data_IF_672724816137
#
_entry.id   IF_672724816137
#
_cell.length_a   1.000
_cell.length_b   1.000
_cell.length_c   1.000
_cell.angle_alpha   90.00
_cell.angle_beta   90.00
_cell.angle_gamma   90.00
#
_symmetry.space_group_name_H-M   'P 1'
#
loop_
_entity.id
_entity.type
_entity.pdbx_description
1 polymer ?
#
# COMPACT_ATOMS: atom_id res chain seq x y z
N UNK A 1 -5.28 4.77 37.17
CA UNK A 1 -4.15 4.05 37.43
C UNK A 1 -2.45 4.91 38.79
N UNK A 2 -2.09 4.14 39.43
CA UNK A 2 -1.71 4.91 40.27
C UNK A 2 -0.18 4.99 39.89
N UNK A 3 0.17 6.54 40.50
CA UNK A 3 1.62 7.14 40.19
C UNK A 3 2.95 6.36 40.14
N UNK A 4 2.51 5.53 40.97
CA UNK A 4 3.49 4.48 40.87
C UNK A 4 3.43 3.49 39.95
N UNK A 5 2.96 3.21 38.94
CA UNK A 5 3.11 2.67 37.94
C UNK A 5 3.98 2.87 36.67
N UNK A 6 3.90 4.36 36.70
CA UNK A 6 4.26 5.10 35.80
C UNK A 6 5.81 5.51 36.10
N UNK A 7 6.17 5.88 37.22
CA UNK A 7 7.40 5.68 37.73
C UNK A 7 7.94 3.85 37.16
N UNK A 8 7.16 3.09 37.50
CA UNK A 8 7.68 1.65 36.93
C UNK A 8 8.18 1.15 35.61
N UNK A 9 7.46 1.93 34.54
CA UNK A 9 7.22 1.59 32.76
C UNK A 9 8.25 2.93 32.65
N UNK A 10 8.56 4.10 33.36
CA UNK A 10 10.07 4.41 32.64
C UNK A 10 11.59 3.93 33.03
N UNK A 11 11.29 3.58 34.60
CA UNK A 11 12.77 2.66 34.99
C UNK A 11 12.69 1.40 34.05
N UNK A 12 12.00 0.63 33.37
CA UNK A 12 11.70 -0.38 32.30
C UNK A 12 12.41 0.10 30.92
N UNK A 13 11.70 1.42 30.98
CA UNK A 13 12.15 1.56 30.14
C UNK A 13 13.63 2.49 29.76
N UNK A 14 14.33 2.84 30.89
CA UNK A 14 15.36 3.01 30.60
C UNK A 14 16.52 2.21 31.05
N UNK A 15 15.76 0.91 31.19
CA UNK A 15 16.70 -0.62 31.11
C UNK A 15 17.11 -0.78 29.84
N UNK A 16 16.03 -0.59 29.00
CA UNK A 16 15.91 -1.35 27.67
C UNK A 16 17.39 -1.05 26.91
N UNK A 17 18.18 -1.72 26.39
CA UNK A 17 19.59 -1.22 25.79
C UNK A 17 19.19 -0.82 24.40
N UNK A 18 19.87 0.07 23.72
CA UNK A 18 19.40 0.69 22.52
C UNK A 18 20.09 -0.46 21.87
N UNK A 19 18.73 -0.88 20.23
CA UNK A 19 19.61 -2.01 19.57
C UNK A 19 20.90 -1.42 18.99
N UNK A 20 21.68 -2.22 18.86
CA UNK A 20 23.04 -2.15 18.05
C UNK A 20 22.62 -2.57 16.76
N UNK A 21 22.62 -0.76 16.07
CA UNK A 21 22.49 -1.06 14.40
C UNK A 21 24.39 -0.33 13.74
N UNK A 22 24.58 -1.51 13.29
CA UNK A 22 25.40 -1.27 12.20
C UNK A 22 25.01 0.04 11.15
N UNK A 23 25.83 0.77 11.53
CA UNK A 23 25.53 2.31 10.49
C UNK A 23 26.09 1.40 8.90
N UNK A 24 24.73 2.02 7.96
CA UNK A 24 25.15 1.98 7.05
C UNK A 24 26.62 2.36 6.04
N UNK A 25 27.32 2.44 5.39
CA UNK A 25 28.30 2.72 4.89
C UNK A 25 27.71 3.41 3.17
N UNK A 26 26.59 2.92 3.03
CA UNK A 26 26.12 3.60 1.82
C UNK A 26 25.30 5.19 1.74
N UNK A 27 25.58 5.80 0.70
CA UNK A 27 25.00 7.08 1.08
C UNK A 27 23.60 7.06 0.91
N UNK A 28 22.37 8.17 1.43
CA UNK A 28 21.34 8.15 1.57
C UNK A 28 20.38 7.81 0.52
N UNK A 29 21.27 8.61 -0.39
CA UNK A 29 20.67 8.31 -2.14
C UNK A 29 20.82 7.05 -2.85
N UNK A 30 21.34 6.28 -2.00
CA UNK A 30 21.58 4.79 -2.75
C UNK A 30 20.49 3.84 -2.14
N UNK A 31 20.38 4.09 -0.70
CA UNK A 31 19.68 3.16 -0.24
C UNK A 31 18.00 4.20 0.01
N UNK A 32 17.86 5.18 -0.23
CA UNK A 32 16.57 5.55 -0.42
C UNK A 32 15.43 5.51 -1.26
N UNK A 33 14.71 4.55 -1.09
CA UNK A 33 13.54 4.17 -1.61
C UNK A 33 14.29 2.70 -2.40
N UNK A 34 14.98 2.00 -1.80
CA UNK A 34 15.85 1.11 -2.36
C UNK A 34 14.73 -0.19 -2.63
N UNK A 35 13.53 -0.34 -1.66
CA UNK A 35 12.68 -1.07 -1.08
C UNK A 35 11.35 -0.78 -1.80
N UNK A 36 10.93 0.24 -2.42
CA UNK A 36 9.49 0.94 -2.59
C UNK A 36 9.40 0.38 -4.32
N UNK A 37 8.64 -0.26 -5.09
CA UNK A 37 8.75 0.16 -6.45
C UNK A 37 8.19 1.34 -7.03
N UNK A 38 9.35 2.08 -7.12
CA UNK A 38 9.03 3.29 -7.36
C UNK A 38 9.29 4.04 -8.95
N UNK A 39 8.94 4.87 -9.77
CA UNK A 39 8.70 5.32 -11.35
C UNK A 39 10.09 4.78 -11.73
N UNK A 40 11.26 4.91 -11.12
CA UNK A 40 12.57 4.34 -12.15
C UNK A 40 12.36 2.95 -12.35
N UNK A 41 11.81 1.96 -11.44
CA UNK A 41 11.55 0.42 -11.08
C UNK A 41 10.16 0.48 -11.93
N UNK A 42 8.95 0.76 -11.65
CA UNK A 42 8.04 0.92 -12.96
C UNK A 42 8.47 0.54 -14.32
N UNK A 43 8.94 2.03 -14.64
CA UNK A 43 10.35 2.00 -16.20
C UNK A 43 10.84 0.79 -16.49
N UNK A 44 11.82 0.22 -15.57
CA UNK A 44 12.38 -0.41 -15.73
C UNK A 44 12.01 -1.97 -16.30
N UNK A 45 10.61 -2.24 -15.31
CA UNK A 45 10.44 -3.84 -15.08
C UNK A 45 8.70 -3.99 -15.88
N UNK A 46 7.98 -2.59 -16.42
CA UNK A 46 7.09 -2.15 -17.37
C UNK A 46 7.15 -2.20 -18.66
N UNK A 47 6.19 -2.74 -19.60
CA UNK A 47 6.44 -2.71 -20.63
C UNK A 47 6.06 -1.00 -20.81
N UNK A 48 6.30 -0.44 -21.79
CA UNK A 48 6.54 1.06 -22.27
C UNK A 48 5.26 1.24 -22.17
N UNK A 49 4.51 0.76 -22.85
CA UNK A 49 2.98 1.20 -22.93
C UNK A 49 1.57 0.74 -21.64
N UNK A 50 2.27 -0.08 -20.95
CA UNK A 50 2.02 0.27 -19.74
C UNK A 50 2.47 0.97 -18.59
N UNK A 51 3.73 0.83 -18.51
CA UNK A 51 4.12 2.05 -17.52
C UNK A 51 3.66 3.65 -18.08
N UNK A 52 3.19 3.88 -19.16
CA UNK A 52 2.41 5.11 -19.73
C UNK A 52 1.42 5.35 -19.02
N UNK A 53 0.35 3.67 -19.32
CA UNK A 53 -1.18 4.16 -18.68
C UNK A 53 -1.24 4.08 -17.39
N UNK A 54 -0.25 3.11 -16.84
CA UNK A 54 0.08 3.62 -15.08
C UNK A 54 0.48 4.71 -14.84
N UNK A 55 1.34 5.29 -15.31
CA UNK A 55 1.79 6.63 -15.04
C UNK A 55 0.32 7.67 -15.12
N UNK A 56 -0.37 7.77 -16.20
CA UNK A 56 -1.75 8.16 -16.41
C UNK A 56 -2.57 8.12 -15.27
N UNK A 57 -2.80 7.12 -14.55
CA UNK A 57 -3.92 6.83 -13.25
C UNK A 57 -3.19 7.71 -12.17
N UNK A 58 -1.98 7.41 -12.18
CA UNK A 58 -1.17 8.18 -10.87
C UNK A 58 -1.29 9.49 -10.74
N UNK A 59 -0.73 10.22 -12.14
CA UNK A 59 -0.88 11.53 -11.99
C UNK A 59 -2.24 12.16 -12.53
N UNK A 60 -2.92 11.69 -13.31
CA UNK A 60 -4.33 12.61 -13.68
C UNK A 60 -5.55 11.51 -12.95
N UNK A 61 -5.15 10.48 -12.20
CA UNK A 61 -6.33 9.95 -11.70
C UNK A 61 -7.17 9.46 -12.60
N UNK A 62 -6.61 8.61 -14.15
CA UNK A 62 -7.49 7.91 -14.86
C UNK A 62 -7.65 6.73 -14.16
N UNK A 63 -9.15 6.07 -15.27
CA UNK A 63 -9.40 4.77 -14.37
C UNK A 63 -8.07 4.07 -15.02
N UNK A 64 -8.15 2.61 -13.63
CA UNK A 64 -7.11 1.47 -13.84
C UNK A 64 -8.02 1.04 -15.14
N UNK A 65 -7.35 0.54 -16.15
CA UNK A 65 -7.62 -0.43 -17.02
C UNK A 65 -6.99 -2.25 -16.78
N UNK A 66 -7.65 -3.02 -16.38
CA UNK A 66 -7.55 -4.28 -16.50
C UNK A 66 -6.87 -4.87 -16.99
N UNK A 67 -7.02 -4.41 -18.35
CA UNK A 67 -6.18 -4.79 -19.10
C UNK A 67 -4.83 -4.76 -18.98
N UNK A 68 -4.27 -3.90 -18.32
CA UNK A 68 -2.85 -3.67 -17.82
C UNK A 68 -2.06 -4.64 -16.60
N UNK A 69 -3.34 -4.63 -15.90
CA UNK A 69 -3.14 -5.50 -14.26
C UNK A 69 -2.03 -6.52 -14.33
N UNK A 70 -2.03 -7.63 -15.40
CA UNK A 70 -1.26 -8.73 -15.21
C UNK A 70 0.24 -8.49 -15.97
N UNK A 71 0.04 -7.31 -16.93
CA UNK A 71 1.67 -6.87 -17.04
C UNK A 71 2.39 -5.91 -15.46
N UNK A 72 1.43 -5.75 -14.93
CA UNK A 72 2.08 -4.66 -13.73
C UNK A 72 2.36 -5.84 -12.38
N UNK A 73 1.39 -6.73 -12.21
CA UNK A 73 1.49 -7.74 -11.45
C UNK A 73 2.55 -8.69 -11.61
N UNK A 74 2.96 -8.99 -13.10
CA UNK A 74 4.09 -9.37 -13.38
C UNK A 74 5.53 -9.08 -13.11
N UNK A 75 5.63 -7.20 -13.67
CA UNK A 75 6.56 -6.72 -13.69
C UNK A 75 7.19 -6.29 -12.06
N UNK A 76 5.82 -6.34 -10.96
CA UNK A 76 6.38 -6.13 -9.43
C UNK A 76 6.64 -7.61 -8.74
N UNK A 77 6.03 -8.53 -9.48
CA UNK A 77 6.39 -10.32 -8.94
C UNK A 77 8.10 -10.36 -9.57
N UNK A 78 8.66 -9.65 -10.61
CA UNK A 78 9.72 -9.68 -10.85
C UNK A 78 10.40 -8.85 -10.47
N UNK A 79 10.35 -7.85 -9.91
CA UNK A 79 11.00 -7.14 -9.10
C UNK A 79 11.61 -7.59 -7.46
N UNK A 80 10.26 -7.86 -6.97
CA UNK A 80 10.37 -7.89 -5.99
C UNK A 80 11.03 -9.47 -5.50
N UNK A 81 10.99 -11.02 -6.36
CA UNK A 81 11.76 -11.49 -6.33
C UNK A 81 13.26 -11.47 -6.75
N UNK A 82 13.48 -10.29 -7.54
CA UNK A 82 14.89 -10.10 -7.73
C UNK A 82 15.06 -9.16 -6.44
N UNK A 83 14.92 -8.99 -5.73
CA UNK A 83 14.78 -8.52 -3.91
C UNK A 83 14.91 -9.81 -3.00
N UNK A 84 14.72 -10.86 -3.51
CA UNK A 84 14.53 -12.03 -2.61
C UNK A 84 12.92 -12.21 -2.07
N UNK A 85 12.13 -11.47 -2.66
CA UNK A 85 10.51 -11.34 -1.83
C UNK A 85 10.18 -12.76 -1.98
N UNK A 86 9.37 -13.25 -1.31
CA UNK A 86 8.84 -15.13 -1.44
C UNK A 86 7.28 -15.01 -1.18
N UNK A 87 6.71 -13.43 -0.20
CA UNK A 87 4.99 -13.31 -0.16
C UNK A 87 4.92 -12.16 -0.53
N UNK A 88 3.49 -12.04 -0.76
CA UNK A 88 3.08 -10.72 -0.95
C UNK A 88 1.94 -10.56 0.21
N UNK A 89 1.71 -9.33 0.37
CA UNK A 89 0.27 -8.93 1.47
C UNK A 89 -0.58 -7.97 1.02
N UNK A 90 -1.59 -7.89 0.62
CA UNK A 90 -2.43 -6.35 0.84
C UNK A 90 -2.48 -5.98 1.86
N UNK A 91 -1.58 -4.61 2.03
CA UNK A 91 -1.94 -3.71 3.26
C UNK A 91 -2.81 -3.07 3.41
N UNK A 92 -3.22 -2.57 4.32
CA UNK A 92 -4.23 -1.74 4.84
C UNK A 92 -4.45 -1.31 5.90
N UNK A 93 -4.80 -0.07 6.84
CA UNK A 93 -5.03 0.41 8.10
C UNK A 93 -6.68 0.18 8.30
N UNK A 94 -7.18 -0.68 8.91
CA UNK A 94 -8.65 -0.79 9.62
C UNK A 94 -8.88 0.28 10.52
N UNK A 95 -10.33 0.54 10.79
CA UNK A 95 -10.72 0.94 11.61
C UNK A 95 -10.84 0.49 13.26
N UNK A 96 -10.31 -0.22 13.09
CA UNK A 96 -10.02 -1.39 14.30
C UNK A 96 -8.57 -1.10 15.41
N UNK A 97 -7.59 -0.67 14.91
CA UNK A 97 -6.77 -0.50 14.96
C UNK A 97 -5.39 -1.02 14.35
N UNK A 98 -4.13 -0.85 14.71
CA UNK A 98 -2.82 -1.79 14.06
C UNK A 98 -3.37 -1.94 12.19
N UNK A 99 -2.18 -2.65 11.64
CA UNK A 99 -2.05 -2.62 10.38
C UNK A 99 -2.43 -4.15 10.11
N UNK A 100 -3.80 -4.03 8.57
CA UNK A 100 -3.99 -5.42 8.37
C UNK A 100 -3.26 -6.19 7.10
N UNK A 101 -3.01 -7.54 7.49
CA UNK A 101 -2.32 -7.81 6.27
C UNK A 101 -2.80 -9.76 6.02
N UNK A 102 -3.08 -9.66 4.81
CA UNK A 102 -3.29 -10.85 4.28
C UNK A 102 -2.20 -11.46 3.51
N UNK A 103 -1.64 -11.89 4.03
CA UNK A 103 0.12 -12.72 3.94
C UNK A 103 -0.44 -14.06 2.61
N UNK A 104 -0.26 -14.13 1.45
CA UNK A 104 -0.10 -14.90 0.35
C UNK A 104 1.64 -15.35 -0.37
N UNK A 105 1.86 -16.73 -0.29
CA UNK A 105 3.20 -16.67 -1.10
C UNK A 105 2.96 -16.70 -2.79
N UNK A 106 3.91 -16.03 -3.33
CA UNK A 106 3.86 -15.89 -4.79
C UNK A 106 4.05 -17.61 -5.29
N UNK A 107 3.17 -18.77 -5.38
CA UNK A 107 2.66 -19.61 -5.81
C UNK A 107 1.70 -20.05 -5.64
N UNK A 108 1.40 -21.22 -6.66
CA UNK A 108 0.76 -21.92 -7.29
C UNK A 108 0.48 -23.32 -7.72
N UNK A 109 -0.67 -23.76 -7.78
CA UNK A 109 -0.35 -25.12 -8.37
C UNK A 109 -0.69 -24.94 -10.05
N UNK A 110 0.25 -26.05 -10.91
CA UNK A 110 0.63 -26.04 -11.59
C UNK A 110 -0.62 -26.67 -12.41
N UNK A 111 -1.63 -27.24 -12.04
CA UNK A 111 -2.01 -28.50 -12.14
C UNK A 111 -1.80 -29.73 -12.52
N UNK A 112 -0.53 -30.05 -12.57
CA UNK A 112 0.17 -31.27 -12.92
C UNK A 112 1.19 -32.12 -12.14
N UNK A 113 0.23 -31.61 -10.85
CA UNK A 113 0.78 -32.12 -9.27
C UNK A 113 2.71 -31.36 -8.90
N UNK A 114 2.78 -30.07 -9.90
CA UNK A 114 3.89 -29.54 -9.47
C UNK A 114 3.20 -28.07 -8.25
N UNK A 115 4.50 -26.96 -8.34
CA UNK A 115 4.37 -25.91 -8.36
C UNK A 115 4.59 -24.94 -9.36
N UNK A 116 3.79 -23.47 -9.26
CA UNK A 116 4.58 -22.12 -10.10
C UNK A 116 4.39 -21.28 -9.34
N UNK A 117 5.49 -20.76 -9.94
CA UNK A 117 5.67 -19.01 -9.17
C UNK A 117 4.27 -17.88 -9.79
N UNK A 118 3.70 -18.07 -9.26
CA UNK A 118 2.26 -16.88 -9.75
C UNK A 118 1.68 -15.80 -9.12
N UNK A 119 1.32 -15.11 -9.56
CA UNK A 119 0.74 -13.57 -9.42
C UNK A 119 0.46 -12.78 -10.18
N UNK A 120 -0.98 -12.94 -10.26
CA UNK A 120 -1.38 -11.86 -11.91
C UNK A 120 -2.46 -10.85 -11.27
N UNK A 121 -2.89 -10.12 -12.23
CA UNK A 121 -3.49 -8.76 -12.25
C UNK A 121 -4.91 -9.09 -11.28
N UNK A 122 -5.46 -10.43 -11.07
CA UNK A 122 -6.54 -10.20 -10.27
C UNK A 122 -5.98 -10.12 -8.72
N UNK A 123 -5.02 -10.97 -8.65
CA UNK A 123 -4.40 -11.20 -7.10
C UNK A 123 -4.26 -9.66 -7.10
N UNK A 124 -3.19 -8.82 -7.74
CA UNK A 124 -3.24 -7.41 -7.55
C UNK A 124 -4.50 -6.26 -7.08
N UNK A 125 -4.69 -6.40 -8.36
CA UNK A 125 -5.93 -5.38 -8.06
C UNK A 125 -7.37 -5.37 -7.27
N UNK A 126 -7.99 -7.10 -6.78
CA UNK A 126 -8.49 -6.70 -5.63
C UNK A 126 -9.63 -8.01 -5.37
N UNK A 127 -9.32 -7.84 -3.81
CA UNK A 127 -9.60 -9.25 -3.04
C UNK A 127 -10.43 -8.83 -1.94
N UNK A 128 -11.08 -10.60 -1.69
CA UNK A 128 -12.39 -10.01 -0.58
C UNK A 128 -11.51 -10.80 0.79
N UNK A 129 -11.15 -9.90 1.34
CA UNK A 129 -10.98 -10.49 2.69
C UNK A 129 -11.97 -10.55 3.66
N UNK A 130 -12.31 -11.67 4.34
CA UNK A 130 -12.65 -11.79 5.68
C UNK A 130 -12.34 -11.18 6.93
N UNK A 131 -12.82 -11.42 7.70
CA UNK A 131 -12.27 -11.13 9.25
C UNK A 131 -11.23 -11.52 9.94
N UNK A 132 -10.30 -12.58 9.34
CA UNK A 132 -9.24 -13.37 9.53
C UNK A 132 -8.25 -12.54 9.19
N UNK A 133 -7.67 -11.45 8.38
CA UNK A 133 -7.14 -10.59 7.77
C UNK A 133 -7.19 -9.30 8.82
N UNK A 134 -8.04 -9.03 10.01
CA UNK A 134 -7.94 -7.78 10.89
C UNK A 134 -6.80 -8.48 11.64
N UNK A 135 -6.20 -7.81 12.64
CA UNK A 135 -5.49 -7.79 14.04
C UNK A 135 -6.32 -8.24 15.12
N UNK A 136 -7.45 -7.53 15.35
CA UNK A 136 -8.65 -7.82 16.13
C UNK A 136 -9.60 -8.64 15.75
N UNK A 137 -9.57 -9.83 14.67
CA UNK A 137 -10.82 -10.40 14.01
C UNK A 137 -11.76 -11.12 14.57
N UNK A 138 -12.14 -11.03 15.88
CA UNK A 138 -13.29 -11.16 16.36
C UNK A 138 -14.12 -10.27 17.06
N UNK A 139 -13.77 -9.54 17.00
CA UNK A 139 -14.93 -7.79 17.54
C UNK A 139 -15.18 -7.06 16.77
N UNK A 140 -16.17 -7.45 16.10
CA UNK A 140 -16.84 -6.31 14.89
C UNK A 140 -18.47 -6.85 14.42
N UNK A 141 -18.97 -6.19 13.97
CA UNK A 141 -20.01 -6.09 13.26
C UNK A 141 -20.23 -6.68 12.44
N UNK A 142 -21.40 -7.55 12.20
CA UNK A 142 -21.77 -8.63 11.13
C UNK A 142 -21.31 -7.80 9.57
N UNK A 143 -21.71 -6.41 9.18
CA UNK A 143 -21.35 -6.06 8.19
C UNK A 143 -20.05 -6.34 7.44
N UNK A 144 -18.98 -5.60 9.17
CA UNK A 144 -17.94 -5.30 9.07
C UNK A 144 -17.01 -6.46 8.39
N UNK A 145 -17.49 -7.98 8.48
CA UNK A 145 -16.78 -9.03 8.42
C UNK A 145 -16.20 -9.31 6.92
N UNK A 146 -16.93 -8.85 5.98
CA UNK A 146 -16.12 -8.78 4.93
C UNK A 146 -16.68 -7.51 3.97
N UNK A 147 -15.87 -7.91 2.87
CA UNK A 147 -15.86 -6.68 1.99
C UNK A 147 -14.94 -6.79 0.84
N UNK A 148 -14.61 -5.40 0.04
CA UNK A 148 -13.81 -5.60 -1.00
C UNK A 148 -12.07 -5.26 -0.67
N UNK A 149 -11.33 -5.57 -1.03
CA UNK A 149 -9.81 -4.67 -1.15
C UNK A 149 -10.15 -4.85 -2.28
N UNK A 150 -8.99 -3.07 -2.92
CA UNK A 150 -8.53 -2.59 -3.99
C UNK A 150 -7.27 -1.90 -3.72
N UNK A 151 -6.29 -2.25 -5.06
CA UNK A 151 -5.12 -1.56 -4.61
C UNK A 151 -5.30 -0.10 -5.20
N UNK A 152 -4.65 0.45 -4.51
CA UNK A 152 -4.47 1.72 -4.65
C UNK A 152 -2.96 2.03 -5.63
N UNK A 153 -3.10 2.52 -6.67
CA UNK A 153 -1.98 2.74 -7.58
C UNK A 153 -1.55 3.64 -7.61
N UNK A 154 -1.57 4.96 -6.19
CA UNK A 154 -1.39 6.68 -6.82
C UNK A 154 -0.18 5.84 -5.12
N UNK A 155 -0.43 5.00 -4.51
CA UNK A 155 0.54 4.72 -3.36
C UNK A 155 1.27 3.36 -3.61
N UNK A 156 2.81 4.45 -3.45
CA UNK A 156 3.37 3.20 -4.01
C UNK A 156 3.86 1.49 -3.01
N UNK A 157 4.20 0.66 -4.06
CA UNK A 157 4.01 -0.59 -3.46
C UNK A 157 5.34 -0.51 -2.89
N UNK A 158 6.13 -1.35 -1.72
CA UNK A 158 7.35 -1.89 -0.88
C UNK A 158 7.19 -3.01 -0.92
N UNK A 159 8.93 -3.21 0.09
CA UNK A 159 9.21 -4.58 0.81
C UNK A 159 9.46 -4.27 1.93
N UNK A 160 9.03 -5.12 2.98
CA UNK A 160 9.21 -5.37 4.05
C UNK A 160 9.76 -6.82 4.45
N UNK A 161 11.13 -6.76 4.39
CA UNK A 161 11.64 -8.03 4.77
C UNK A 161 11.23 -8.87 3.72
N UNK A 162 11.13 -9.95 3.51
CA UNK A 162 10.83 -11.16 2.45
C UNK A 162 9.61 -10.93 1.67
N UNK A 163 8.37 -9.78 1.99
CA UNK A 163 7.40 -9.64 1.63
C UNK A 163 6.85 -8.66 0.91
N UNK A 164 6.35 -8.59 -0.50
CA UNK A 164 5.76 -7.28 -1.02
C UNK A 164 4.74 -6.87 -0.82
N UNK A 165 4.24 -5.67 0.16
CA UNK A 165 3.67 -4.86 0.54
C UNK A 165 2.75 -4.07 -0.50
N UNK A 166 1.15 -4.30 -0.38
CA UNK A 166 0.37 -3.36 -1.47
C UNK A 166 -0.42 -2.79 -0.94
N UNK A 167 -0.36 -1.47 -1.03
CA UNK A 167 -1.13 -0.53 -0.43
C UNK A 167 -2.63 -0.64 -1.17
N UNK A 168 -3.26 -0.75 -0.06
CA UNK A 168 -4.75 -1.62 -0.43
C UNK A 168 -5.79 -0.64 0.27
N UNK A 169 -7.33 -0.11 -0.11
CA UNK A 169 -8.32 0.54 0.91
C UNK A 169 -9.13 -0.84 0.88
N UNK A 170 -10.02 -0.81 1.90
CA UNK A 170 -11.11 -1.50 2.16
C UNK A 170 -11.99 -1.21 2.67
N UNK A 171 -13.28 -1.71 1.62
CA UNK A 171 -14.78 -1.41 1.46
C UNK A 171 -15.62 -2.29 1.61
N UNK A 172 -16.68 -2.55 2.76
CA UNK A 172 -17.65 -3.03 3.11
C UNK A 172 -18.68 -3.76 1.77
N UNK A 173 -19.06 -4.67 1.61
CA UNK A 173 -20.12 -4.95 0.81
C UNK A 173 -21.23 -3.61 0.90
N UNK A 174 -21.65 -3.22 1.81
CA UNK A 174 -22.42 -2.21 2.27
C UNK A 174 -22.26 -1.03 1.95
N UNK A 175 -21.07 -0.60 1.23
CA UNK A 175 -20.79 0.53 1.14
C UNK A 175 -19.80 1.66 1.87
N UNK A 176 -19.66 0.81 3.43
CA UNK A 176 -18.96 1.84 4.09
C UNK A 176 -17.40 1.68 3.86
N UNK A 177 -16.42 2.69 4.16
CA UNK A 177 -14.84 2.32 4.26
C UNK A 177 -14.60 2.04 5.76
N UNK A 178 -13.84 0.57 5.45
CA UNK A 178 -13.18 -0.27 7.16
C UNK A 178 -11.98 0.13 7.53
N UNK A 179 -11.27 1.02 6.63
CA UNK A 179 -10.24 1.74 6.90
C UNK A 179 -9.99 3.13 6.90
N UNK A 180 -8.64 3.97 6.92
CA UNK A 180 -8.38 4.80 6.98
C UNK A 180 -7.71 5.85 5.49
N UNK A 181 -7.70 5.22 4.59
CA UNK A 181 -7.47 5.56 3.47
C UNK A 181 -8.84 6.21 2.31
N UNK A 182 -9.62 5.22 2.10
CA UNK A 182 -10.55 5.46 1.82
C UNK A 182 -11.21 6.59 2.12
N UNK A 183 -11.28 6.90 3.28
CA UNK A 183 -11.53 8.62 3.54
C UNK A 183 -10.77 9.39 2.85
N UNK A 184 -9.18 9.09 3.40
CA UNK A 184 -7.84 10.22 2.69
C UNK A 184 -8.32 10.40 1.21
N UNK A 185 -8.42 9.37 0.83
CA UNK A 185 -8.08 9.20 -0.89
C UNK A 185 -9.54 10.31 -1.44
N UNK A 186 -10.81 10.04 -0.50
CA UNK A 186 -12.17 11.28 -1.08
C UNK A 186 -11.93 12.39 -0.64
N UNK A 187 -11.36 12.95 0.06
CA UNK A 187 -10.71 14.09 1.11
C UNK A 187 -9.78 14.77 0.20
N UNK A 188 -8.84 14.11 -0.69
CA UNK A 188 -7.74 14.62 -1.26
C UNK A 188 -8.64 14.65 -2.76
N UNK A 189 -9.45 13.91 -3.42
CA UNK A 189 -10.15 14.71 -4.40
C UNK A 189 -10.97 15.39 -4.01
N UNK A 190 -11.64 15.69 -3.37
CA UNK A 190 -12.61 16.56 -2.93
C UNK A 190 -11.66 17.82 -2.85
N UNK A 191 -10.48 18.09 -2.34
CA UNK A 191 -9.83 19.36 -2.33
C UNK A 191 -9.15 19.51 -3.48
N UNK A 192 -8.64 18.75 -4.06
CA UNK A 192 -8.15 18.48 -5.35
C UNK A 192 -9.24 18.97 -7.10
N UNK A 193 -10.68 18.86 -6.71
CA UNK A 193 -11.32 19.17 -7.59
C UNK A 193 -12.06 20.54 -7.25
N UNK A 194 -12.25 21.04 -5.04
CA UNK A 194 -12.27 22.28 -5.39
C UNK A 194 -11.31 23.35 -5.54
N UNK A 195 -10.29 23.33 -5.44
CA UNK A 195 -9.28 24.26 -5.89
C UNK A 195 -8.90 24.50 -6.89
N UNK A 196 -8.48 22.99 -8.27
CA UNK A 196 -8.79 23.50 -9.26
C UNK A 196 -9.72 24.13 -9.93
N UNK A 197 -11.33 23.87 -9.33
CA UNK A 197 -12.05 25.09 -9.63
C UNK A 197 -11.92 26.31 -9.70
N UNK A 198 -10.94 26.63 -8.54
CA UNK A 198 -10.98 28.06 -7.77
C UNK A 198 -9.85 28.65 -8.84
N UNK A 199 -8.58 27.57 -8.94
CA UNK A 199 -7.25 28.16 -9.61
C UNK A 199 -7.84 28.84 -11.03
N UNK A 200 -8.76 28.14 -11.51
CA UNK A 200 -9.43 27.95 -13.28
C UNK A 200 -10.02 29.65 -13.18
N UNK A 201 -10.24 30.58 -12.06
CA UNK A 201 -10.63 31.74 -12.41
C UNK A 201 -9.82 32.48 -12.82
N UNK A 202 -8.42 32.11 -12.28
CA UNK A 202 -7.15 32.98 -12.71
C UNK A 202 -6.36 31.99 -13.72
N UNK A 203 -6.50 30.81 -13.84
CA UNK A 203 -5.39 30.67 -14.69
C UNK A 203 -6.27 29.21 -15.54
N UNK A 204 -5.74 29.83 -17.41
CA UNK A 204 -6.67 28.54 -18.54
C UNK A 204 -6.32 27.45 -18.34
N UNK A 205 -5.17 27.07 -17.71
CA UNK A 205 -4.59 25.97 -18.35
C UNK A 205 -4.43 24.69 -17.09
N UNK A 206 -5.21 24.87 -15.78
CA UNK A 206 -5.06 24.13 -14.85
C UNK A 206 -5.95 23.01 -15.03
N UNK A 207 -5.43 21.78 -14.83
CA UNK A 207 -6.36 20.95 -14.78
C UNK A 207 -6.08 19.92 -13.40
N UNK A 208 -5.12 20.04 -12.60
CA UNK A 208 -5.47 19.17 -11.28
C UNK A 208 -4.62 20.49 -10.22
N UNK A 209 -4.58 19.88 -8.58
CA UNK A 209 -3.98 20.41 -7.73
C UNK A 209 -3.38 19.60 -7.09
N UNK A 210 -2.44 19.70 -7.35
CA UNK A 210 -2.22 18.46 -6.09
C UNK A 210 -1.75 18.85 -4.55
N UNK A 211 -2.15 17.93 -3.47
CA UNK A 211 -2.27 18.20 -1.87
C UNK A 211 -1.35 17.28 -1.54
N UNK A 212 -0.39 18.12 -1.29
CA UNK A 212 0.81 17.50 -0.04
C UNK A 212 0.65 17.96 1.17
N UNK A 213 1.24 16.76 1.85
CA UNK A 213 0.53 16.73 2.94
C UNK A 213 2.43 16.69 4.15
N UNK A 214 2.55 17.69 5.12
CA UNK A 214 3.50 18.12 5.59
C UNK A 214 3.65 17.24 7.21
N UNK A 215 4.54 16.20 6.79
CA UNK A 215 4.80 15.68 8.35
C UNK A 215 5.58 16.39 9.19
N UNK A 216 4.95 16.59 10.22
CA UNK A 216 5.79 16.89 11.30
C UNK A 216 6.82 15.58 12.04
N UNK A 217 7.93 16.02 11.80
CA UNK A 217 9.15 15.23 12.24
C UNK A 217 9.45 15.75 13.96
N UNK A 218 9.69 14.71 14.99
CA UNK A 218 9.95 14.88 16.37
C UNK A 218 11.01 14.13 16.29
#
# INVERSE_FOLDING_TARGET
>A
MSANLRFQVVEEAFKKRPLEIEASNERPSEYFGKYVFNREKMYKYLPKDVYEKLIDVIDNGARLDRSIADAVAAGMKQWAQEMGVTHYTHWFQPLTEGTAEKHDAFVEHDGKGGMMEAFSGKLLVQQEPDASSFPNGGIRNTFEARGYSAWDPTSPVFIIDDTLCIPTIFIAYTGEALDYKAPLLRALHAIDKAATDVCSLFYDNVTKVQVNLGWAQE
#
